data_IF_612159885306
#
_entry.id   IF_612159885306
#
_cell.length_a   1.000
_cell.length_b   1.000
_cell.length_c   1.000
_cell.angle_alpha   90.00
_cell.angle_beta   90.00
_cell.angle_gamma   90.00
#
_symmetry.space_group_name_H-M   'P 1'
#
loop_
_entity.id
_entity.type
_entity.pdbx_description
1 polymer ?
#
# COMPACT_ATOMS: atom_id res chain seq x y z
N UNK A 1 3.11 15.47 7.40
CA UNK A 1 2.99 14.42 6.02
C UNK A 1 2.72 15.02 4.72
N UNK A 2 3.73 14.44 3.65
CA UNK A 2 3.91 15.27 2.77
C UNK A 2 3.27 14.57 1.91
N UNK A 3 2.52 15.39 1.12
CA UNK A 3 1.23 14.60 0.18
C UNK A 3 1.61 15.67 -0.97
N UNK A 4 1.66 14.83 -2.43
CA UNK A 4 2.04 15.59 -3.48
C UNK A 4 1.09 14.92 -4.33
N UNK A 5 1.00 16.01 -5.77
CA UNK A 5 0.01 15.62 -6.85
C UNK A 5 0.48 15.06 -7.97
N UNK A 6 2.32 14.91 -7.59
CA UNK A 6 2.94 13.89 -8.69
C UNK A 6 4.01 13.23 -8.34
N UNK A 7 3.84 12.04 -8.45
CA UNK A 7 4.91 10.92 -8.11
C UNK A 7 6.52 11.34 -8.17
N UNK A 8 7.28 10.76 -7.52
CA UNK A 8 8.60 11.13 -7.82
C UNK A 8 9.62 9.91 -8.09
N UNK A 9 9.03 8.52 -7.41
CA UNK A 9 9.58 6.81 -7.47
C UNK A 9 8.91 6.72 -8.15
N UNK A 10 8.11 6.83 -8.92
CA UNK A 10 7.18 6.37 -10.06
C UNK A 10 6.58 7.04 -11.62
N UNK A 11 6.74 7.00 -12.35
CA UNK A 11 6.06 7.16 -13.67
C UNK A 11 4.92 7.37 -13.85
N UNK A 12 3.94 6.18 -13.33
CA UNK A 12 2.60 6.21 -14.22
C UNK A 12 1.41 7.48 -12.51
N UNK A 13 1.11 8.22 -13.51
CA UNK A 13 0.24 9.26 -12.53
C UNK A 13 -1.08 9.37 -13.22
N UNK A 14 -2.36 9.83 -12.64
CA UNK A 14 -3.05 9.89 -13.18
C UNK A 14 -3.75 11.61 -12.45
N UNK A 15 -4.40 12.47 -12.94
CA UNK A 15 -4.96 13.47 -12.47
C UNK A 15 -6.17 13.38 -11.35
N UNK A 16 -5.64 14.25 -10.20
CA UNK A 16 -6.35 14.36 -9.10
C UNK A 16 -5.84 13.31 -8.37
N UNK A 17 -5.08 12.19 -8.67
CA UNK A 17 -4.52 11.55 -7.76
C UNK A 17 -3.04 11.86 -6.54
N UNK A 18 -3.15 11.78 -5.68
CA UNK A 18 -2.08 12.38 -4.94
C UNK A 18 -1.21 11.29 -4.20
N UNK A 19 -0.06 11.26 -3.61
CA UNK A 19 1.75 10.53 -3.57
C UNK A 19 1.70 10.62 -2.37
N UNK A 20 1.93 9.88 -1.62
CA UNK A 20 2.92 9.95 -0.48
C UNK A 20 4.07 9.22 -0.42
N UNK A 21 5.30 9.39 0.10
CA UNK A 21 6.28 8.61 0.18
C UNK A 21 6.58 7.93 0.99
N UNK A 22 7.48 6.21 0.95
CA UNK A 22 7.20 5.22 2.06
C UNK A 22 7.28 5.52 3.05
N UNK A 23 8.49 6.41 3.27
CA UNK A 23 8.85 6.62 4.70
C UNK A 23 7.77 7.31 5.47
N UNK A 24 7.00 8.75 4.98
CA UNK A 24 6.22 9.52 5.05
C UNK A 24 4.82 8.61 5.87
N UNK A 25 4.46 7.78 4.61
CA UNK A 25 3.29 6.80 4.90
C UNK A 25 3.60 5.98 6.20
N UNK A 26 4.83 5.13 6.43
CA UNK A 26 5.32 3.99 7.42
C UNK A 26 5.19 5.13 8.60
N UNK A 27 5.52 6.65 9.12
CA UNK A 27 5.49 7.46 10.19
C UNK A 27 3.92 7.66 10.35
N UNK A 28 3.17 7.73 9.49
CA UNK A 28 1.78 8.12 9.60
C UNK A 28 0.97 7.01 10.22
N UNK A 29 1.06 5.93 9.55
CA UNK A 29 0.19 4.35 9.56
C UNK A 29 0.92 4.53 11.38
N UNK A 30 2.19 4.43 11.82
CA UNK A 30 2.76 4.17 13.01
C UNK A 30 1.65 4.99 14.29
N UNK A 31 1.56 6.69 13.71
CA UNK A 31 0.72 7.48 14.37
C UNK A 31 -0.36 7.22 14.18
N UNK A 32 -0.95 6.32 13.60
CA UNK A 32 -2.75 6.25 13.60
C UNK A 32 -3.09 7.33 12.34
N UNK A 33 -2.19 8.36 11.95
CA UNK A 33 -2.87 9.14 10.89
C UNK A 33 -3.41 8.56 9.59
N UNK A 34 -2.94 7.39 9.33
CA UNK A 34 -3.12 6.69 7.96
C UNK A 34 -3.24 5.38 8.08
N UNK A 35 -4.10 4.71 6.95
CA UNK A 35 -4.28 3.24 6.73
C UNK A 35 -3.64 2.38 5.69
N UNK A 36 -2.78 1.74 5.78
CA UNK A 36 -2.65 1.30 4.75
C UNK A 36 -3.21 0.25 3.96
N UNK A 37 -3.57 0.01 2.57
CA UNK A 37 -4.43 -0.36 1.94
C UNK A 37 -3.71 -1.31 0.81
N UNK A 38 -3.89 -2.67 0.92
CA UNK A 38 -3.16 -3.29 0.10
C UNK A 38 -4.09 -3.92 -0.87
N UNK A 39 -4.22 -3.57 -2.15
CA UNK A 39 -4.85 -3.88 -3.18
C UNK A 39 -4.12 -5.31 -4.35
N UNK A 40 -2.94 -5.49 -3.59
CA UNK A 40 -2.26 -6.87 -4.50
C UNK A 40 -3.45 -8.08 -4.66
N UNK A 41 -3.09 -8.18 -5.90
CA UNK A 41 -4.11 -10.03 -5.59
C UNK A 41 -3.70 -10.89 -4.70
N UNK A 42 -4.38 -12.30 -4.15
CA UNK A 42 -3.73 -12.70 -3.08
C UNK A 42 -2.64 -13.74 -3.26
N UNK A 43 -2.08 -14.35 -4.33
CA UNK A 43 -0.87 -14.94 -4.02
C UNK A 43 0.61 -13.51 -4.02
N UNK A 44 0.55 -12.43 -4.45
CA UNK A 44 1.33 -11.32 -3.89
C UNK A 44 1.25 -10.75 -2.20
N UNK A 45 0.05 -10.93 -2.24
CA UNK A 45 -0.41 -10.77 -0.13
C UNK A 45 0.10 -11.84 0.38
N UNK A 46 0.29 -13.63 0.39
CA UNK A 46 1.20 -14.37 0.29
C UNK A 46 2.08 -14.63 0.23
N UNK A 47 2.40 -13.96 -0.73
CA UNK A 47 3.85 -13.89 -0.73
C UNK A 47 4.92 -13.03 -0.05
N UNK A 48 4.70 -11.63 0.45
CA UNK A 48 4.95 -10.80 0.83
C UNK A 48 4.16 -9.31 1.49
N UNK A 49 3.76 -9.13 2.51
CA UNK A 49 3.34 -7.75 2.65
C UNK A 49 3.80 -7.11 3.89
N UNK A 50 3.42 -5.96 3.83
CA UNK A 50 3.73 -4.47 4.42
C UNK A 50 3.35 -5.10 5.75
N UNK A 51 4.51 -4.90 7.00
CA UNK A 51 4.22 -5.63 8.48
C UNK A 51 4.17 -4.84 9.36
N UNK A 52 3.21 -4.31 9.38
CA UNK A 52 2.52 -3.35 10.42
C UNK A 52 1.05 -3.58 11.06
N UNK A 53 0.32 -2.98 12.06
CA UNK A 53 -0.22 -3.63 12.74
C UNK A 53 -1.64 -3.48 12.09
N UNK A 54 -2.02 -2.42 11.28
CA UNK A 54 -3.40 -1.82 11.09
C UNK A 54 -3.34 -1.98 9.05
N UNK A 55 -3.31 -3.33 8.42
CA UNK A 55 -2.83 -2.93 6.96
C UNK A 55 -4.21 -3.56 6.79
N UNK A 56 -4.87 -2.79 5.78
CA UNK A 56 -6.22 -3.81 5.30
C UNK A 56 -5.78 -3.84 4.11
N UNK A 57 -6.36 -5.41 3.78
CA UNK A 57 -6.01 -6.08 2.42
C UNK A 57 -7.48 -5.93 1.52
N UNK A 58 -7.67 -5.50 0.56
CA UNK A 58 -8.95 -5.87 -0.62
C UNK A 58 -8.53 -6.20 -1.76
N UNK A 59 -8.20 -6.53 -2.51
CA UNK A 59 -7.68 -7.01 -3.84
C UNK A 59 -8.46 -6.55 -4.56
N UNK A 60 -7.46 -5.78 -5.52
CA UNK A 60 -8.29 -4.76 -6.87
C UNK A 60 -9.82 -5.76 -7.52
N UNK A 61 -9.23 -6.75 -7.52
CA UNK A 61 -10.23 -7.65 -8.33
C UNK A 61 -11.42 -7.64 -7.44
N UNK A 62 -12.00 -7.23 -6.30
CA UNK A 62 -12.97 -6.98 -5.37
C UNK A 62 -13.41 -6.13 -4.56
N UNK A 63 -12.55 -4.87 -4.88
CA UNK A 63 -12.68 -3.66 -4.31
C UNK A 63 -13.98 -3.06 -4.42
N UNK A 64 -14.54 -3.15 -5.76
CA UNK A 64 -15.41 -2.51 -6.02
C UNK A 64 -16.74 -3.12 -4.71
N UNK A 65 -16.66 -4.60 -4.56
CA UNK A 65 -18.06 -5.21 -3.99
C UNK A 65 -17.77 -4.88 -1.81
N UNK A 66 -16.14 -3.98 -2.00
CA UNK A 66 -15.83 -3.97 -0.51
C UNK A 66 -15.68 -2.66 0.65
N UNK A 67 -16.02 -1.79 -0.93
CA UNK A 67 -15.65 -0.29 -0.66
C UNK A 67 -16.39 0.15 1.12
N UNK A 68 -17.74 -0.72 1.17
CA UNK A 68 -18.36 -0.20 2.38
C UNK A 68 -17.46 -0.40 3.55
N UNK A 69 -16.37 -1.23 3.63
CA UNK A 69 -15.76 -1.88 4.69
C UNK A 69 -14.24 -1.24 4.58
N UNK A 70 -14.11 0.31 3.95
CA UNK A 70 -13.03 0.68 3.74
C UNK A 70 -13.38 2.09 4.54
N UNK A 71 -13.17 2.31 5.76
CA UNK A 71 -12.91 3.37 6.81
C UNK A 71 -12.45 4.76 5.95
N UNK A 72 -13.16 6.02 6.19
CA UNK A 72 -12.90 7.16 5.50
C UNK A 72 -12.81 8.42 6.50
N UNK A 73 -12.42 8.18 7.80
CA UNK A 73 -12.13 9.19 8.91
C UNK A 73 -10.31 9.25 8.95
N UNK A 74 -10.02 8.13 8.09
CA UNK A 74 -8.00 8.64 8.26
C UNK A 74 -7.69 8.93 6.81
N UNK A 75 -6.57 9.36 6.67
CA UNK A 75 -5.93 8.68 5.05
C UNK A 75 -5.76 7.25 4.72
N UNK A 76 -6.05 7.47 3.57
CA UNK A 76 -5.86 5.88 3.11
C UNK A 76 -4.86 5.83 1.91
N UNK A 77 -3.90 4.98 2.73
CA UNK A 77 -2.87 4.70 1.48
C UNK A 77 -2.52 3.79 0.90
N UNK A 78 -2.54 3.87 -0.59
CA UNK A 78 -3.42 2.74 -1.62
C UNK A 78 -1.96 2.23 -1.93
N UNK A 79 -1.58 0.94 -1.85
CA UNK A 79 -0.08 0.52 -1.79
C UNK A 79 -0.47 -1.15 -3.28
N UNK A 80 0.14 -1.15 -4.07
CA UNK A 80 0.08 -2.30 -4.77
C UNK A 80 2.12 -2.57 -5.05
N UNK A 81 2.64 -3.06 -6.20
CA UNK A 81 4.08 -3.53 -6.16
C UNK A 81 4.82 -2.22 -6.41
N UNK A 82 3.82 -1.87 -7.66
CA UNK A 82 4.95 -0.75 -8.54
C UNK A 82 4.08 0.56 -8.70
N UNK A 83 3.12 0.84 -7.81
CA UNK A 83 2.38 2.08 -7.28
C UNK A 83 1.10 2.02 -8.89
N UNK A 84 1.57 1.53 -9.79
CA UNK A 84 0.18 2.13 -10.86
C UNK A 84 -1.49 1.18 -10.61
N UNK A 85 -1.26 0.18 -10.19
CA UNK A 85 -2.58 -0.42 -9.96
C UNK A 85 -3.46 0.35 -8.94
N UNK A 86 -2.58 1.21 -7.54
CA UNK A 86 -2.72 1.62 -6.53
C UNK A 86 -2.83 3.00 -6.97
N UNK A 87 -2.73 3.78 -8.20
CA UNK A 87 -2.85 4.82 -8.41
C UNK A 87 -4.56 4.45 -8.91
N UNK A 88 -4.78 3.61 -9.94
CA UNK A 88 -5.86 3.82 -10.74
C UNK A 88 -7.01 3.73 -9.26
N UNK A 89 -6.65 3.20 -8.31
CA UNK A 89 -7.35 2.35 -6.52
C UNK A 89 -8.07 4.01 -6.18
N UNK A 90 -6.97 4.73 -6.41
CA UNK A 90 -6.96 5.80 -5.61
C UNK A 90 -7.67 6.87 -6.30
N UNK A 91 -7.53 6.75 -7.55
CA UNK A 91 -8.76 7.61 -8.41
C UNK A 91 -10.08 6.82 -8.24
N UNK A 92 -10.22 5.88 -8.29
CA UNK A 92 -11.43 5.39 -8.01
C UNK A 92 -12.27 5.65 -6.88
N UNK A 93 -11.26 5.24 -5.77
CA UNK A 93 -12.01 5.77 -4.37
C UNK A 93 -12.01 7.51 -3.89
N UNK A 94 -11.21 8.32 -5.31
CA UNK A 94 -11.59 9.45 -4.75
C UNK A 94 -13.26 9.71 -5.91
N UNK A 95 -13.46 9.13 -6.82
CA UNK A 95 -14.64 9.12 -7.26
C UNK A 95 -15.46 8.73 -6.62
N UNK A 96 -15.41 8.08 -5.41
CA UNK A 96 -16.80 7.22 -4.83
C UNK A 96 -16.61 7.88 -3.64
N UNK A 97 -15.82 8.97 -3.23
CA UNK A 97 -16.93 9.91 -1.97
C UNK A 97 -15.61 9.75 -0.93
N UNK A 98 -14.13 9.24 -1.02
CA UNK A 98 -13.34 8.81 -0.38
C UNK A 98 -12.47 10.21 -0.76
N UNK A 99 -12.21 11.32 0.40
CA UNK A 99 -11.59 12.18 -0.29
C UNK A 99 -9.86 12.22 0.34
N UNK A 100 -9.95 11.26 2.01
CA UNK A 100 -7.97 11.48 2.19
C UNK A 100 -7.99 10.14 1.30
N UNK A 101 -7.52 10.30 0.06
CA UNK A 101 -6.51 8.97 -0.08
C UNK A 101 -5.18 9.53 -1.05
N UNK A 102 -4.32 8.32 -0.82
CA UNK A 102 -2.92 8.90 -1.66
C UNK A 102 -2.30 7.67 -1.99
N UNK A 103 -1.70 7.47 -3.13
CA UNK A 103 -0.81 6.36 -3.56
C UNK A 103 0.19 5.79 -2.76
N UNK A 104 0.70 5.14 -2.46
CA UNK A 104 2.28 5.34 -1.87
C UNK A 104 3.18 4.82 -3.83
N UNK A 105 3.84 5.98 -3.02
CA UNK A 105 4.65 6.84 -3.88
C UNK A 105 5.58 5.41 -4.29
N UNK A 106 5.87 5.21 -5.84
CA UNK A 106 6.48 3.92 -6.19
C UNK A 106 6.57 2.20 -6.00
N UNK A 107 5.44 2.11 -4.73
CA UNK A 107 4.86 0.99 -4.20
C UNK A 107 5.54 0.04 -3.24
N UNK A 108 5.08 -0.92 -3.54
CA UNK A 108 5.93 -1.72 -1.93
C UNK A 108 7.41 -1.88 -2.32
N UNK A 109 7.47 -2.01 -3.73
CA UNK A 109 8.93 -2.45 -4.41
C UNK A 109 9.82 -1.55 -3.71
N UNK A 110 9.04 -0.08 -3.63
CA UNK A 110 10.06 1.03 -3.04
C UNK A 110 10.43 1.32 -1.72
N UNK A 111 9.07 0.54 -0.78
CA UNK A 111 8.81 0.16 0.36
C UNK A 111 9.98 -0.59 0.92
N UNK A 112 10.53 -1.38 0.32
CA UNK A 112 11.16 -2.90 0.37
C UNK A 112 12.85 -2.12 0.08
N UNK A 113 12.99 -1.08 -0.62
CA UNK A 113 14.40 -0.54 -1.14
C UNK A 113 14.91 0.61 0.32
N UNK A 114 13.98 1.25 0.74
CA UNK A 114 14.24 1.88 1.50
C UNK A 114 13.83 0.96 3.01
N UNK A 115 14.04 0.06 3.26
CA UNK A 115 14.45 -1.06 4.34
C UNK A 115 13.40 -0.79 5.23
N UNK A 116 11.92 -0.66 4.97
CA UNK A 116 10.56 -0.66 5.62
C UNK A 116 9.87 -1.52 6.31
N UNK A 117 9.18 -1.93 6.89
CA UNK A 117 8.64 -3.57 7.47
C UNK A 117 8.41 -4.24 6.47
N UNK A 118 8.24 -5.48 6.29
CA UNK A 118 7.84 -6.31 5.28
C UNK A 118 8.00 -7.79 5.99
N UNK A 119 6.85 -8.63 5.96
CA UNK A 119 6.88 -9.46 6.21
C UNK A 119 7.11 -10.45 5.18
N UNK A 120 7.91 -11.70 5.01
CA UNK A 120 7.98 -12.42 3.81
C UNK A 120 7.31 -14.21 4.19
N UNK A 121 6.58 -14.46 3.48
CA UNK A 121 6.01 -15.71 3.97
C UNK A 121 6.29 -16.72 3.90
N UNK A 122 7.33 -16.69 2.35
CA UNK A 122 7.74 -17.62 2.11
C UNK A 122 9.15 -18.47 3.06
N UNK A 123 9.39 -18.07 4.34
CA UNK A 123 10.69 -18.54 4.71
C UNK A 123 10.43 -19.65 5.72
N UNK A 124 10.25 -19.49 6.34
CA UNK A 124 10.08 -20.50 6.66
C UNK A 124 10.72 -21.39 6.97
N UNK A 125 11.12 -21.03 6.76
CA UNK A 125 11.78 -21.49 6.67
C UNK A 125 12.51 -21.66 6.82
N UNK A 126 12.31 -21.30 6.50
CA UNK A 126 12.84 -21.74 6.55
C UNK A 126 13.52 -20.98 6.30
N UNK A 127 13.22 -21.30 6.20
CA UNK A 127 14.38 -21.41 6.73
C UNK A 127 14.78 -21.02 6.45
N UNK A 128 14.68 -21.84 6.04
CA UNK A 128 15.13 -21.43 6.49
C UNK A 128 15.55 -21.26 5.98
N UNK A 129 15.70 -21.27 6.05
CA UNK A 129 16.03 -21.02 6.35
C UNK A 129 16.11 -20.94 5.99
N UNK A 130 16.05 -20.88 5.84
CA UNK A 130 16.56 -21.27 6.07
C UNK A 130 16.95 -20.62 5.67
N UNK A 131 16.99 -21.00 5.82
CA UNK A 131 17.00 -21.08 6.01
C UNK A 131 16.83 -20.95 5.86
N UNK A 132 16.88 -20.75 5.78
CA UNK A 132 17.15 -21.10 6.38
C UNK A 132 17.26 -20.28 6.33
N UNK A 133 17.52 -20.61 6.03
CA UNK A 133 17.49 -20.62 6.39
C UNK A 133 17.85 -20.74 6.58
N UNK A 134 17.67 -20.60 6.05
CA UNK A 134 17.77 -20.80 6.57
C UNK A 134 18.90 -20.57 7.24
#
# INVERSE_FOLDING_TARGET
MNITEKPTLQDFQLEGVKHIAPQEAYYAAKNNRAILLDIREDYEWKAEKIDLPEVLYHPMSAIMDRMQHIPDDNLIVVACTKGERSTKIANLLNRHGFKNVANLDGGIDEWKKQNLPIESAGTSGCGCGCSCNN
#
